data_IF_718159069310
#
_entry.id   IF_718159069310
#
_cell.length_a   1.000
_cell.length_b   1.000
_cell.length_c   1.000
_cell.angle_alpha   90.00
_cell.angle_beta   90.00
_cell.angle_gamma   90.00
#
_symmetry.space_group_name_H-M   'P 1'
#
loop_
_entity.id
_entity.type
_entity.pdbx_description
1 polymer ?
#
# COMPACT_ATOMS: atom_id res chain seq x y z
N UNK A 1 -5.53 -12.45 -39.59
CA UNK A 1 -6.45 -12.52 -38.47
C UNK A 1 -6.51 -12.56 -37.15
N UNK A 2 -5.90 -13.96 -37.01
CA UNK A 2 -5.96 -14.14 -35.49
C UNK A 2 -4.77 -13.50 -34.69
N UNK A 3 -3.45 -13.37 -34.90
CA UNK A 3 -2.31 -12.55 -34.16
C UNK A 3 -2.88 -10.72 -34.02
N UNK A 4 -3.83 -10.34 -34.61
CA UNK A 4 -4.49 -9.13 -34.26
C UNK A 4 -5.04 -8.72 -33.26
N UNK A 5 -5.82 -9.91 -33.17
CA UNK A 5 -7.38 -10.37 -32.16
C UNK A 5 -6.34 -10.53 -31.10
N UNK A 6 -5.50 -11.39 -30.64
CA UNK A 6 -4.98 -11.34 -29.95
C UNK A 6 -4.06 -10.21 -29.31
N UNK A 7 -3.45 -9.75 -30.17
CA UNK A 7 -3.03 -8.08 -29.64
C UNK A 7 -3.81 -6.86 -29.27
N UNK A 8 -5.02 -7.28 -29.65
CA UNK A 8 -6.04 -6.11 -29.23
C UNK A 8 -6.45 -6.50 -27.94
N UNK A 9 -6.56 -8.07 -27.60
CA UNK A 9 -7.00 -8.83 -26.18
C UNK A 9 -6.15 -8.36 -24.95
N UNK A 10 -4.84 -8.63 -25.73
CA UNK A 10 -3.42 -8.37 -24.93
C UNK A 10 -3.80 -6.39 -24.26
N UNK A 11 -4.17 -6.04 -25.16
CA UNK A 11 -4.59 -4.25 -24.82
C UNK A 11 -5.09 -3.81 -23.12
N UNK A 12 -6.25 -4.70 -23.15
CA UNK A 12 -7.01 -4.47 -22.15
C UNK A 12 -7.25 -5.50 -20.63
N UNK A 13 -5.84 -5.81 -20.65
CA UNK A 13 -5.36 -6.52 -19.13
C UNK A 13 -4.50 -5.57 -18.31
N UNK A 14 -4.26 -4.26 -18.52
CA UNK A 14 -3.82 -3.55 -18.19
C UNK A 14 -4.25 -2.64 -17.39
N UNK A 15 -5.60 -3.33 -16.24
CA UNK A 15 -6.09 -2.83 -14.86
C UNK A 15 -4.69 -2.16 -14.16
N UNK A 16 -4.82 -0.82 -13.67
CA UNK A 16 -4.29 -0.63 -12.71
C UNK A 16 -4.52 -0.58 -11.29
N UNK A 17 -3.80 -1.39 -10.63
CA UNK A 17 -4.57 -1.54 -9.69
C UNK A 17 -3.99 -0.49 -8.45
N UNK A 18 -5.38 0.24 -8.10
CA UNK A 18 -5.86 1.58 -7.43
C UNK A 18 -5.67 1.38 -5.90
N UNK A 19 -4.39 1.36 -5.68
CA UNK A 19 -3.73 1.21 -4.03
C UNK A 19 -4.80 2.34 -3.06
N UNK A 20 -5.38 1.99 -2.31
CA UNK A 20 -5.66 2.97 -1.64
C UNK A 20 -4.77 3.33 -0.98
N UNK A 21 -4.70 4.68 -0.05
CA UNK A 21 -4.31 5.23 1.08
C UNK A 21 -4.29 4.96 2.41
N UNK A 22 -3.52 4.11 3.08
CA UNK A 22 -3.19 3.96 4.30
C UNK A 22 -3.08 5.30 5.78
N UNK A 23 -3.45 5.64 6.69
CA UNK A 23 -3.57 6.53 7.55
C UNK A 23 -2.42 5.63 8.92
N UNK A 24 -1.67 6.56 8.99
CA UNK A 24 -0.39 5.54 9.66
C UNK A 24 -0.80 5.90 11.26
N UNK A 25 -1.61 6.94 11.21
CA UNK A 25 -1.83 7.38 12.78
C UNK A 25 -3.24 7.13 13.20
N UNK A 26 -3.63 6.24 12.23
CA UNK A 26 -5.06 5.48 12.33
C UNK A 26 -5.03 4.32 12.40
N UNK A 27 -5.05 3.79 11.37
CA UNK A 27 -4.58 2.45 10.87
C UNK A 27 -4.12 1.26 11.95
N UNK A 28 -4.50 -0.11 11.67
CA UNK A 28 -3.67 -1.11 12.78
C UNK A 28 -2.60 -1.57 11.71
N UNK A 29 -2.18 -2.17 12.60
CA UNK A 29 -0.50 -2.88 12.11
C UNK A 29 -0.83 -3.29 10.91
N UNK A 30 -1.93 -4.98 10.77
CA UNK A 30 -2.28 -5.14 9.81
C UNK A 30 -2.36 -4.70 8.59
N UNK A 31 -3.73 -3.19 8.75
CA UNK A 31 -3.93 -2.80 7.43
C UNK A 31 -3.08 -2.08 7.21
N UNK A 32 -1.53 -1.36 7.64
CA UNK A 32 -0.55 -1.02 7.87
C UNK A 32 0.48 -1.79 6.65
N UNK A 33 0.67 -3.05 7.05
CA UNK A 33 1.28 -4.02 6.52
C UNK A 33 0.60 -4.70 5.31
N UNK A 34 -0.42 -4.54 4.83
CA UNK A 34 -0.86 -5.48 3.42
C UNK A 34 -0.98 -3.83 2.78
N UNK A 35 -1.09 -2.35 3.20
CA UNK A 35 -1.05 -1.71 2.65
C UNK A 35 -0.03 -0.80 1.98
N UNK A 36 1.16 -1.09 2.74
CA UNK A 36 2.49 -0.36 1.91
C UNK A 36 3.61 -1.59 1.92
N UNK A 37 4.25 -1.16 0.53
CA UNK A 37 5.13 -2.14 0.47
C UNK A 37 6.21 -1.70 1.03
N UNK A 38 7.26 -2.65 1.55
CA UNK A 38 8.39 -3.34 1.94
C UNK A 38 8.45 -2.48 3.69
N UNK A 39 7.04 -2.98 3.95
CA UNK A 39 6.56 -2.57 5.23
C UNK A 39 5.92 -4.02 5.83
N UNK A 40 6.65 -5.10 6.22
CA UNK A 40 6.12 -5.92 6.67
C UNK A 40 5.27 -5.93 8.42
N UNK A 41 4.59 -6.88 8.59
CA UNK A 41 3.99 -6.92 10.19
C UNK A 41 4.85 -6.13 11.01
N UNK A 42 6.09 -6.81 11.28
CA UNK A 42 6.98 -6.29 12.37
C UNK A 42 7.24 -4.75 12.16
N UNK A 43 7.43 -4.01 10.78
CA UNK A 43 7.62 -2.49 10.61
C UNK A 43 5.98 -2.23 11.09
N UNK A 44 5.18 -2.50 10.56
CA UNK A 44 3.90 -2.10 10.99
C UNK A 44 3.45 -1.30 12.08
N UNK A 45 3.72 -2.95 13.03
CA UNK A 45 4.06 -3.06 14.38
C UNK A 45 4.91 -1.93 15.37
N UNK A 46 6.04 -1.81 14.67
CA UNK A 46 7.04 -0.92 15.31
C UNK A 46 6.29 0.44 14.96
N UNK A 47 5.39 0.82 13.79
CA UNK A 47 5.10 2.37 13.60
C UNK A 47 3.78 2.26 14.58
N UNK A 48 3.18 1.60 14.70
CA UNK A 48 1.88 1.69 16.00
C UNK A 48 2.43 1.46 17.28
N UNK A 49 3.31 1.04 17.67
CA UNK A 49 4.16 1.54 19.10
C UNK A 49 4.87 2.79 18.72
N UNK A 50 5.31 3.18 18.21
CA UNK A 50 6.03 4.67 18.06
C UNK A 50 4.87 6.01 18.17
N UNK A 51 3.55 5.55 17.09
CA UNK A 51 2.62 6.75 17.56
C UNK A 51 2.08 6.49 19.10
N UNK A 52 2.23 5.77 19.23
CA UNK A 52 1.40 5.30 21.17
C UNK A 52 2.33 6.03 22.08
N UNK A 53 3.61 5.72 21.79
CA UNK A 53 4.75 6.20 22.67
C UNK A 53 5.04 7.94 22.44
N UNK A 54 5.05 8.37 20.82
CA UNK A 54 5.78 9.90 20.82
C UNK A 54 4.57 10.63 20.12
N UNK A 55 3.75 10.21 20.25
CA UNK A 55 2.69 10.96 19.45
C UNK A 55 2.53 10.63 18.09
N UNK A 56 1.59 10.96 16.89
CA UNK A 56 1.24 11.26 15.68
C UNK A 56 2.36 11.79 14.47
N UNK A 57 2.71 11.11 13.59
CA UNK A 57 3.57 11.50 12.63
C UNK A 57 2.74 12.97 11.92
N UNK A 58 3.93 13.53 11.58
CA UNK A 58 3.54 15.01 11.00
C UNK A 58 3.94 15.43 9.76
N UNK A 59 4.71 14.18 9.47
CA UNK A 59 5.56 14.61 8.07
C UNK A 59 5.69 13.23 7.30
N UNK A 60 6.03 12.77 5.97
CA UNK A 60 6.28 11.43 5.98
C UNK A 60 7.97 11.65 5.95
N UNK A 61 8.54 12.80 5.52
CA UNK A 61 10.09 12.82 5.53
C UNK A 61 10.66 12.81 7.00
N UNK A 62 9.85 13.26 7.79
CA UNK A 62 10.37 14.19 9.27
C UNK A 62 10.71 16.10 9.13
#
# INVERSE_FOLDING_TARGET
MIKLVALVFGLFLSVSVLAAPVNVNKASAEEIASSLNGVGQVKAEAIVTYRKAHGHFKSVES
#
